data_IF_935193504819
#
_entry.id   IF_935193504819
#
_cell.length_a   1.000
_cell.length_b   1.000
_cell.length_c   1.000
_cell.angle_alpha   90.00
_cell.angle_beta   90.00
_cell.angle_gamma   90.00
#
_symmetry.space_group_name_H-M   'P 1'
#
loop_
_entity.id
_entity.type
_entity.pdbx_description
1 polymer ?
#
# COMPACT_ATOMS: atom_id res chain seq x y z
N UNK A 1 26.93 0.21 -9.95
CA UNK A 1 26.96 -1.33 -10.31
C UNK A 1 25.70 -1.93 -10.92
N UNK A 2 25.07 -1.81 -9.91
CA UNK A 2 23.54 -2.58 -9.50
C UNK A 2 22.55 -1.99 -10.62
N UNK A 3 22.60 -0.29 -11.00
CA UNK A 3 21.62 0.43 -11.98
C UNK A 3 22.21 -0.31 -12.99
N UNK A 4 22.85 -1.17 -13.86
CA UNK A 4 23.24 -2.10 -14.93
C UNK A 4 22.40 -2.88 -15.03
N UNK A 5 21.24 -3.50 -13.95
CA UNK A 5 20.82 -5.01 -13.26
C UNK A 5 19.34 -4.85 -14.92
N UNK A 6 18.88 -3.81 -14.09
CA UNK A 6 17.48 -3.23 -14.43
C UNK A 6 17.35 -2.63 -15.81
N UNK A 7 16.06 -2.59 -16.50
CA UNK A 7 15.76 -1.26 -17.51
C UNK A 7 14.17 -0.87 -16.78
N UNK A 8 13.84 0.19 -16.89
CA UNK A 8 12.90 1.01 -16.65
C UNK A 8 12.47 1.60 -17.55
N UNK A 9 10.99 1.67 -18.14
CA UNK A 9 10.52 1.85 -19.37
C UNK A 9 9.11 2.60 -18.49
N UNK A 10 9.06 4.26 -18.95
CA UNK A 10 7.84 5.01 -18.42
C UNK A 10 6.63 5.46 -19.43
N UNK A 11 5.29 5.04 -19.37
CA UNK A 11 3.80 5.51 -20.11
C UNK A 11 3.69 6.56 -19.52
N UNK A 12 3.13 7.33 -20.08
CA UNK A 12 2.68 8.71 -19.14
C UNK A 12 0.98 8.56 -19.61
N UNK A 13 0.21 9.06 -18.84
CA UNK A 13 -1.16 8.49 -18.70
C UNK A 13 -1.88 9.75 -18.30
N UNK A 14 -2.96 10.33 -19.76
CA UNK A 14 -3.55 11.48 -19.18
C UNK A 14 -4.93 10.91 -18.59
N UNK A 15 -5.26 9.85 -18.16
CA UNK A 15 -6.19 8.80 -17.76
C UNK A 15 -7.05 9.56 -16.75
N UNK A 16 -5.99 9.87 -15.77
CA UNK A 16 -6.75 10.23 -13.95
C UNK A 16 -7.08 11.82 -13.99
N UNK A 17 -6.76 12.58 -14.49
CA UNK A 17 -7.54 13.92 -14.79
C UNK A 17 -8.89 13.81 -15.59
N UNK A 18 -10.29 13.45 -14.80
CA UNK A 18 -11.38 13.46 -15.72
C UNK A 18 -12.04 14.79 -15.42
N UNK A 19 -10.95 16.22 -15.10
CA UNK A 19 -11.95 17.18 -15.29
C UNK A 19 -12.54 18.04 -13.65
N UNK A 20 -13.33 16.65 -13.15
CA UNK A 20 -13.89 17.06 -11.81
C UNK A 20 -13.11 17.75 -10.59
N UNK A 21 -12.35 17.05 -10.33
CA UNK A 21 -11.52 17.32 -8.87
C UNK A 21 -10.46 18.76 -9.26
N UNK A 22 -10.70 19.69 -8.30
CA UNK A 22 -9.64 20.83 -8.58
C UNK A 22 -8.22 20.35 -8.21
N UNK A 23 -8.14 19.24 -7.47
CA UNK A 23 -6.93 18.97 -6.86
C UNK A 23 -7.25 17.49 -7.07
N UNK A 24 -6.58 17.08 -8.47
CA UNK A 24 -6.47 15.67 -8.49
C UNK A 24 -5.45 15.44 -7.76
N UNK A 25 -6.07 13.94 -6.90
CA UNK A 25 -5.48 13.31 -5.96
C UNK A 25 -4.49 11.80 -7.14
N UNK A 26 -3.06 12.11 -6.93
CA UNK A 26 -2.05 11.82 -8.42
C UNK A 26 -2.19 10.46 -8.26
N UNK A 27 -2.59 9.99 -6.76
CA UNK A 27 -2.55 8.47 -7.03
C UNK A 27 -3.20 7.42 -7.28
N UNK A 28 -3.22 5.99 -7.90
CA UNK A 28 -3.78 4.95 -8.52
C UNK A 28 -2.98 3.92 -8.12
N UNK A 29 -3.96 2.78 -8.48
CA UNK A 29 -3.54 1.77 -7.79
C UNK A 29 -3.95 0.52 -8.56
N UNK A 30 -2.97 -0.14 -9.24
CA UNK A 30 -3.37 -1.13 -10.16
C UNK A 30 -2.98 -3.07 -9.24
N UNK A 31 -3.72 -3.57 -10.42
CA UNK A 31 -4.43 -4.95 -10.44
C UNK A 31 -4.14 -5.75 -11.74
N UNK A 32 -4.09 -6.90 -11.47
CA UNK A 32 -4.20 -7.95 -13.15
C UNK A 32 -4.99 -8.78 -13.36
N UNK A 33 -5.40 -8.81 -14.20
CA UNK A 33 -6.47 -9.69 -14.27
C UNK A 33 -6.39 -10.46 -15.96
N UNK A 34 -6.57 -11.50 -15.98
CA UNK A 34 -6.24 -12.00 -17.26
C UNK A 34 -4.66 -11.98 -18.11
N UNK A 35 -5.14 -10.99 -19.35
CA UNK A 35 -4.45 -10.63 -20.36
C UNK A 35 -4.35 -8.65 -19.63
N UNK A 36 -5.08 -8.12 -18.97
CA UNK A 36 -5.15 -6.85 -18.59
C UNK A 36 -4.72 -6.33 -17.36
N UNK A 37 -4.74 -5.07 -17.47
CA UNK A 37 -4.19 -4.34 -15.88
C UNK A 37 -5.10 -3.47 -15.92
N UNK A 38 -6.32 -3.75 -15.00
CA UNK A 38 -6.87 -2.85 -13.76
C UNK A 38 -6.62 -1.37 -12.95
N UNK A 39 -6.38 -0.31 -13.91
CA UNK A 39 -6.11 0.71 -13.08
C UNK A 39 -7.60 1.68 -12.08
N UNK A 40 -7.23 2.07 -11.10
CA UNK A 40 -7.82 2.42 -10.46
C UNK A 40 -7.44 3.69 -9.57
N UNK A 41 -8.02 4.98 -10.29
CA UNK A 41 -7.18 6.03 -8.92
C UNK A 41 -8.22 6.57 -7.98
N UNK A 42 -7.51 7.16 -6.58
CA UNK A 42 -8.04 7.86 -5.64
C UNK A 42 -9.19 7.90 -5.73
N UNK A 43 -9.66 8.89 -6.78
CA UNK A 43 -10.98 9.83 -6.93
C UNK A 43 -11.71 9.01 -7.98
N UNK A 44 -11.92 7.80 -7.83
CA UNK A 44 -12.24 6.54 -8.17
C UNK A 44 -12.91 6.33 -9.64
N UNK A 45 -11.85 6.79 -10.43
CA UNK A 45 -11.78 6.64 -11.70
C UNK A 45 -11.40 5.87 -12.25
N UNK A 46 -12.05 4.66 -12.97
CA UNK A 46 -11.48 2.99 -13.34
C UNK A 46 -11.14 2.79 -14.31
N UNK A 47 -10.13 2.19 -14.99
CA UNK A 47 -9.51 2.01 -16.30
C UNK A 47 -8.73 0.72 -16.44
N UNK A 48 -9.11 0.15 -17.60
CA UNK A 48 -7.80 -0.81 -18.08
C UNK A 48 -7.29 -0.70 -19.48
N UNK A 49 -6.15 -1.67 -19.68
CA UNK A 49 -5.10 -1.50 -20.53
C UNK A 49 -4.82 -3.19 -20.49
N UNK A 50 -4.71 -3.74 -21.96
CA UNK A 50 -3.87 -5.04 -22.32
C UNK A 50 -2.56 -4.93 -22.25
N UNK A 51 -2.32 -5.82 -21.61
CA UNK A 51 -0.47 -6.18 -20.84
C UNK A 51 -0.02 -6.05 -22.21
N UNK A 52 0.03 -6.52 -23.60
CA UNK A 52 0.83 -6.74 -24.51
C UNK A 52 1.25 -4.79 -24.65
N UNK A 53 0.25 -3.94 -24.69
CA UNK A 53 0.25 -2.72 -24.91
C UNK A 53 2.14 -2.17 -24.26
N UNK A 54 2.21 -2.90 -22.88
CA UNK A 54 4.06 -2.29 -22.34
C UNK A 54 5.36 -2.79 -23.17
N UNK A 55 4.44 -3.32 -24.35
CA UNK A 55 5.67 -4.34 -25.04
C UNK A 55 5.90 -2.85 -26.50
N UNK A 56 5.18 -2.01 -26.12
CA UNK A 56 4.53 -1.46 -27.46
C UNK A 56 5.14 -0.03 -26.98
N UNK A 57 5.77 0.97 -27.58
CA UNK A 57 5.70 2.76 -26.84
C UNK A 57 4.68 3.25 -26.79
N UNK A 58 3.38 3.00 -26.72
CA UNK A 58 2.19 3.35 -26.27
C UNK A 58 1.02 2.61 -25.62
N UNK A 59 1.17 3.35 -24.47
CA UNK A 59 0.01 3.07 -23.87
C UNK A 59 -1.82 3.59 -23.64
N UNK A 60 -2.72 2.78 -23.81
CA UNK A 60 -4.16 3.68 -24.62
C UNK A 60 -5.08 2.83 -23.22
N UNK A 61 -5.32 3.67 -22.29
CA UNK A 61 -6.14 3.46 -20.62
C UNK A 61 -7.76 3.14 -21.51
N UNK A 62 -8.55 2.26 -21.40
CA UNK A 62 -10.05 2.00 -21.83
C UNK A 62 -10.85 2.24 -20.53
N UNK A 63 -11.58 3.51 -20.30
CA UNK A 63 -12.59 4.34 -19.02
C UNK A 63 -13.49 3.27 -18.94
N UNK A 64 -13.93 2.45 -17.31
CA UNK A 64 -14.80 1.23 -17.30
C UNK A 64 -15.67 2.34 -16.75
N UNK A 65 -16.96 2.72 -17.08
CA UNK A 65 -17.83 3.14 -15.90
C UNK A 65 -18.33 2.62 -15.18
N UNK A 66 -18.70 3.12 -13.66
CA UNK A 66 -18.82 2.86 -12.59
C UNK A 66 -20.30 3.24 -11.82
N UNK A 67 -20.27 2.62 -10.63
CA UNK A 67 -21.59 3.32 -9.96
C UNK A 67 -21.00 4.16 -8.63
N UNK A 68 -19.41 4.13 -8.58
CA UNK A 68 -19.01 4.22 -7.16
C UNK A 68 -19.41 5.36 -6.68
N UNK A 69 -19.61 6.86 -7.23
CA UNK A 69 -20.52 7.82 -7.01
C UNK A 69 -21.92 7.41 -5.88
N UNK A 70 -22.61 6.51 -6.21
CA UNK A 70 -23.47 6.19 -4.99
C UNK A 70 -23.40 5.56 -3.72
N UNK A 71 -21.98 5.77 -3.20
CA UNK A 71 -21.12 5.68 -2.19
C UNK A 71 -20.25 6.79 -1.20
N UNK A 72 -20.55 7.52 -1.95
CA UNK A 72 -19.70 8.67 -1.46
C UNK A 72 -20.54 10.23 -1.49
N UNK A 73 -20.54 10.81 -1.11
CA UNK A 73 -20.58 12.31 -0.35
C UNK A 73 -19.64 13.23 -1.66
N UNK A 74 -20.03 13.26 -2.82
CA UNK A 74 -19.73 13.74 -3.94
C UNK A 74 -18.84 15.37 -2.98
N UNK A 75 -19.38 15.99 -2.41
CA UNK A 75 -18.89 17.22 -2.29
C UNK A 75 -17.23 17.32 -1.02
N UNK A 76 -17.65 16.29 0.07
CA UNK A 76 -16.86 15.90 0.35
C UNK A 76 -15.63 15.16 0.04
N UNK A 77 -15.92 13.63 -0.70
CA UNK A 77 -14.88 12.80 -1.30
C UNK A 77 -13.92 13.65 -2.35
N UNK A 78 -14.37 14.73 -3.24
CA UNK A 78 -13.60 15.17 -3.73
C UNK A 78 -12.63 16.93 -3.68
N UNK A 79 -13.19 17.26 -2.19
CA UNK A 79 -12.55 18.56 -1.58
C UNK A 79 -11.55 17.75 -0.56
N UNK A 80 -11.59 16.67 0.11
CA UNK A 80 -10.83 16.42 0.99
C UNK A 80 -9.56 15.75 0.36
N UNK A 81 -8.52 16.07 0.58
CA UNK A 81 -7.44 15.12 0.44
C UNK A 81 -7.19 13.74 0.85
N UNK A 82 -7.94 13.68 2.04
CA UNK A 82 -7.67 12.32 3.05
C UNK A 82 -8.80 11.31 2.16
N UNK A 83 -9.75 11.52 2.27
CA UNK A 83 -10.52 10.37 1.30
C UNK A 83 -10.54 10.50 -0.02
N UNK A 84 -10.62 9.03 -0.06
CA UNK A 84 -10.34 8.27 -1.69
C UNK A 84 -10.39 6.90 -1.97
N UNK A 85 -10.21 6.15 -2.49
CA UNK A 85 -10.02 5.08 -2.78
C UNK A 85 -8.82 4.87 -2.32
N UNK A 86 -7.99 3.67 -1.39
CA UNK A 86 -6.92 3.21 -1.23
C UNK A 86 -6.40 1.87 -1.38
N UNK A 87 -7.30 1.00 -2.02
CA UNK A 87 -6.29 -0.29 -2.81
C UNK A 87 -7.61 -0.55 -3.61
N UNK A 88 -7.38 -1.50 -4.88
CA UNK A 88 -7.92 -2.13 -5.38
C UNK A 88 -7.59 -3.91 -5.58
N UNK A 89 -8.14 -4.68 -5.21
CA UNK A 89 -7.76 -5.78 -5.42
C UNK A 89 -8.65 -7.20 -6.11
N UNK A 90 -8.40 -7.83 -6.92
CA UNK A 90 -8.82 -8.91 -7.44
C UNK A 90 -9.12 -10.19 -6.75
N UNK A 91 -10.00 -10.70 -6.34
CA UNK A 91 -9.96 -12.55 -6.20
C UNK A 91 -10.82 -13.15 -7.26
N UNK A 92 -10.74 -14.30 -7.96
CA UNK A 92 -11.57 -14.34 -8.86
C UNK A 92 -11.60 -13.38 -9.95
N UNK A 93 -13.05 -13.70 -9.94
CA UNK A 93 -14.12 -12.95 -10.90
C UNK A 93 -14.34 -11.33 -9.70
N UNK A 94 -14.02 -11.32 -8.94
CA UNK A 94 -14.18 -9.94 -8.32
C UNK A 94 -13.49 -8.96 -8.12
N UNK A 95 -13.67 -7.98 -8.14
CA UNK A 95 -12.54 -6.88 -7.49
C UNK A 95 -13.51 -5.95 -6.70
N UNK A 96 -12.69 -5.74 -5.23
CA UNK A 96 -12.63 -5.18 -4.30
C UNK A 96 -12.06 -3.79 -4.24
N UNK A 97 -12.49 -2.64 -3.43
CA UNK A 97 -11.98 -1.43 -3.60
C UNK A 97 -12.03 -1.25 -2.20
N UNK A 98 -11.20 -0.88 -1.57
CA UNK A 98 -11.10 -0.13 -0.23
C UNK A 98 -11.07 1.51 -0.19
N UNK A 99 -11.60 2.16 0.75
CA UNK A 99 -12.07 3.56 0.37
C UNK A 99 -12.75 4.04 1.59
N UNK A 100 -11.70 5.34 1.67
CA UNK A 100 -11.98 6.03 3.46
C UNK A 100 -13.86 5.96 2.88
N UNK A 101 -14.85 5.68 4.15
CA UNK A 101 -16.28 5.96 3.88
C UNK A 101 -16.74 7.03 5.24
N UNK A 102 -17.11 8.11 4.41
CA UNK A 102 -18.17 9.16 5.46
C UNK A 102 -19.49 8.07 5.74
N UNK A 103 -19.33 7.74 7.02
CA UNK A 103 -20.67 7.50 7.77
C UNK A 103 -22.00 8.22 8.22
N UNK A 104 -21.67 9.20 8.56
CA UNK A 104 -22.44 10.23 9.23
C UNK A 104 -21.05 11.34 9.03
N UNK A 105 -22.33 12.69 9.25
CA UNK A 105 -21.14 13.97 9.20
C UNK A 105 -20.14 13.94 10.21
N UNK A 106 -19.14 14.23 9.86
CA UNK A 106 -17.71 14.68 10.20
C UNK A 106 -17.52 12.90 11.14
N UNK A 107 -17.57 11.95 10.51
CA UNK A 107 -17.21 11.01 10.64
C UNK A 107 -16.84 9.69 10.02
N UNK A 108 -15.57 8.96 9.97
CA UNK A 108 -14.97 8.54 8.85
C UNK A 108 -14.30 7.05 9.17
N UNK A 109 -14.21 6.22 8.30
CA UNK A 109 -13.81 4.48 8.44
C UNK A 109 -13.05 4.16 7.29
N UNK A 110 -12.63 2.96 7.01
CA UNK A 110 -12.55 2.31 5.99
C UNK A 110 -13.12 1.20 5.70
N UNK A 111 -13.89 1.12 4.47
CA UNK A 111 -14.62 -0.34 4.02
C UNK A 111 -14.25 -0.44 2.71
N UNK A 112 -15.49 -1.31 2.54
CA UNK A 112 -14.83 -2.28 1.15
C UNK A 112 -16.19 -2.12 0.13
N UNK A 113 -15.64 -1.63 -0.87
CA UNK A 113 -16.78 -2.24 -2.16
C UNK A 113 -16.56 -3.39 -2.98
N UNK A 114 -17.23 -4.54 -3.26
CA UNK A 114 -16.97 -5.33 -4.39
C UNK A 114 -18.35 -5.31 -5.65
N UNK A 115 -17.11 -5.25 -6.69
CA UNK A 115 -17.83 -5.89 -8.25
C UNK A 115 -17.73 -7.11 -8.69
N UNK A 116 -18.37 -7.51 -9.44
CA UNK A 116 -17.91 -8.47 -10.73
C UNK A 116 -17.29 -7.95 -11.94
N UNK A 117 -15.85 -8.26 -12.00
CA UNK A 117 -15.70 -8.28 -13.28
C UNK A 117 -16.24 -8.09 -14.51
N UNK A 118 -16.31 -6.79 -15.00
CA UNK A 118 -16.94 -6.52 -16.07
C UNK A 118 -16.36 -5.05 -16.76
N UNK A 119 -15.12 -5.30 -18.19
CA UNK A 119 -14.92 -4.40 -18.47
C UNK A 119 -15.77 -3.62 -19.56
N UNK A 120 -17.42 -3.62 -19.18
CA UNK A 120 -18.25 -2.81 -20.08
C UNK A 120 -18.73 -2.13 -18.79
N UNK A 121 -18.93 -2.38 -17.47
CA UNK A 121 -19.36 -1.25 -16.59
C UNK A 121 -19.29 -2.14 -14.97
N UNK A 122 -18.54 -1.96 -14.03
CA UNK A 122 -18.22 -2.13 -12.89
C UNK A 122 -19.69 -1.76 -12.00
N UNK A 123 -20.04 -2.69 -11.46
CA UNK A 123 -21.35 -2.31 -10.56
C UNK A 123 -20.91 -2.65 -9.28
N UNK A 124 -20.96 -1.94 -8.48
CA UNK A 124 -20.06 -1.99 -6.59
C UNK A 124 -21.49 -2.13 -6.18
N UNK A 125 -20.83 -2.56 -4.91
CA UNK A 125 -22.06 -2.72 -3.90
C UNK A 125 -21.21 -2.83 -2.72
N UNK A 126 -21.71 -2.38 -1.78
CA UNK A 126 -21.11 -2.60 0.11
C UNK A 126 -20.68 -3.70 0.29
N UNK A 127 -19.71 -4.41 0.56
CA UNK A 127 -19.29 -5.65 0.61
C UNK A 127 -18.88 -5.75 2.38
N UNK A 128 -17.64 -4.75 2.51
CA UNK A 128 -17.61 -4.72 4.07
C UNK A 128 -17.71 -3.50 4.81
N UNK A 129 -18.12 -3.03 5.83
CA UNK A 129 -18.25 -1.77 6.66
C UNK A 129 -18.65 -2.04 8.18
N UNK A 130 -18.06 -1.13 9.41
CA UNK A 130 -17.88 -1.52 10.90
C UNK A 130 -19.07 -0.14 10.92
N UNK A 131 -19.75 -0.04 12.09
CA UNK A 131 -20.67 0.94 12.74
C UNK A 131 -19.52 2.06 13.34
N UNK A 132 -18.15 1.05 13.61
CA UNK A 132 -17.50 2.38 14.50
C UNK A 132 -16.66 3.10 13.54
N UNK A 133 -16.59 4.87 13.86
CA UNK A 133 -15.53 6.00 13.05
C UNK A 133 -15.05 6.44 13.60
N UNK A 134 -14.38 7.61 13.05
CA UNK A 134 -13.85 8.62 13.87
C UNK A 134 -13.67 9.89 13.06
N UNK A 135 -13.89 10.75 13.84
CA UNK A 135 -14.24 12.38 13.74
C UNK A 135 -12.90 13.02 13.27
N UNK A 136 -12.55 14.14 12.74
CA UNK A 136 -11.50 15.56 12.86
C UNK A 136 -11.40 15.74 14.03
N UNK A 137 -10.38 15.38 14.97
CA UNK A 137 -9.86 15.80 16.19
C UNK A 137 -9.19 16.99 16.62
N UNK A 138 -8.29 17.39 15.15
CA UNK A 138 -7.58 18.56 15.00
C UNK A 138 -7.18 19.18 14.11
N UNK A 139 -7.37 20.62 13.62
CA UNK A 139 -6.41 21.58 12.92
C UNK A 139 -5.03 20.98 12.30
N UNK A 140 -4.13 20.87 13.47
CA UNK A 140 -3.12 20.22 14.06
C UNK A 140 -2.52 18.90 13.46
N UNK A 141 -3.47 17.75 13.62
CA UNK A 141 -3.38 16.56 13.23
C UNK A 141 -3.42 15.78 11.86
N UNK A 142 -2.72 15.88 10.42
CA UNK A 142 -3.48 15.25 9.35
C UNK A 142 -3.60 14.32 9.33
N UNK A 143 -4.03 13.56 10.58
CA UNK A 143 -4.21 11.94 10.55
C UNK A 143 -5.61 11.63 10.10
N UNK A 144 -6.38 11.86 9.49
CA UNK A 144 -7.35 11.20 8.41
C UNK A 144 -6.52 10.73 7.45
N UNK A 145 -5.18 10.97 7.15
CA UNK A 145 -4.74 10.75 5.76
C UNK A 145 -4.28 9.28 6.36
N UNK A 146 -4.38 8.70 7.65
CA UNK A 146 -3.98 7.63 8.13
C UNK A 146 -4.81 6.34 8.25
N UNK A 147 -5.02 5.91 6.72
CA UNK A 147 -6.16 5.64 6.54
C UNK A 147 -6.14 3.71 6.19
N UNK A 148 -4.84 3.64 6.27
CA UNK A 148 -4.14 2.22 5.97
C UNK A 148 -5.17 1.30 4.29
N UNK A 149 -6.01 0.61 4.37
CA UNK A 149 -6.63 0.21 3.23
C UNK A 149 -6.00 -0.93 1.97
N UNK A 150 -4.79 -1.45 2.51
CA UNK A 150 -4.48 -2.85 1.53
C UNK A 150 -5.40 -3.89 1.98
N UNK A 151 -5.10 -4.42 0.96
CA UNK A 151 -6.30 -5.77 0.42
C UNK A 151 -5.37 -6.82 -0.24
N UNK A 152 -5.78 -7.91 0.52
CA UNK A 152 -4.95 -9.39 0.18
C UNK A 152 -6.25 -9.99 -0.07
N UNK A 153 -6.17 -11.51 -0.34
CA UNK A 153 -6.07 -12.80 -0.11
C UNK A 153 -5.42 -13.79 1.15
N UNK A 154 -5.69 -13.53 2.31
CA UNK A 154 -5.35 -15.15 2.83
C UNK A 154 -5.55 -16.58 2.41
N UNK A 155 -6.36 -17.19 1.92
CA UNK A 155 -7.26 -18.05 1.01
C UNK A 155 -8.47 -17.79 0.84
N UNK A 156 -9.20 -18.92 0.00
CA UNK A 156 -10.73 -18.74 -0.81
C UNK A 156 -11.71 -18.17 0.46
N UNK A 157 -11.02 -17.90 1.63
CA UNK A 157 -12.17 -17.69 2.87
C UNK A 157 -12.13 -16.69 3.11
N UNK A 158 -11.05 -15.91 3.13
CA UNK A 158 -10.50 -14.30 4.02
C UNK A 158 -9.87 -13.71 3.22
N UNK A 159 -10.33 -12.72 3.21
CA UNK A 159 -9.93 -11.25 2.99
C UNK A 159 -8.97 -10.69 3.99
N UNK A 160 -7.43 -10.43 3.64
CA UNK A 160 -7.37 -9.20 4.39
C UNK A 160 -7.37 -7.93 4.20
N UNK A 161 -7.48 -6.91 5.58
CA UNK A 161 -7.83 -5.20 5.30
C UNK A 161 -6.65 -5.10 6.20
N UNK A 162 -5.79 -3.85 6.00
CA UNK A 162 -5.40 -3.07 6.66
C UNK A 162 -5.86 -2.07 6.92
N UNK A 163 -6.01 -1.52 8.38
CA UNK A 163 -6.94 -0.30 9.12
C UNK A 163 -6.01 0.52 9.49
N UNK A 164 -5.44 1.82 9.15
CA UNK A 164 -4.77 2.33 10.09
C UNK A 164 -5.73 3.21 11.32
N UNK A 165 -4.59 4.22 11.78
CA UNK A 165 -5.29 5.10 12.90
C UNK A 165 -5.98 6.07 13.11
N UNK A 166 -6.14 6.42 11.84
CA UNK A 166 -7.26 7.81 11.49
C UNK A 166 -6.68 8.87 12.95
N UNK A 167 -5.96 8.91 12.98
CA UNK A 167 -4.93 9.83 14.47
C UNK A 167 -6.32 9.59 16.21
N UNK A 168 -6.88 7.95 15.97
CA UNK A 168 -7.51 8.08 17.23
C UNK A 168 -6.79 7.19 18.38
N UNK A 169 -6.00 7.30 18.45
CA UNK A 169 -5.20 6.68 19.19
C UNK A 169 -5.27 5.99 20.56
N UNK A 170 -6.30 6.54 21.11
CA UNK A 170 -7.08 5.77 22.00
C UNK A 170 -7.29 4.44 21.79
N UNK A 171 -8.04 4.06 20.38
CA UNK A 171 -8.74 3.58 20.13
C UNK A 171 -7.70 2.55 19.41
N UNK A 172 -6.37 2.51 18.91
CA UNK A 172 -4.97 1.61 18.95
C UNK A 172 -5.00 -0.03 19.12
N UNK A 173 -4.91 0.71 20.94
CA UNK A 173 -4.75 -0.68 21.48
C UNK A 173 -5.84 -1.13 22.57
N UNK A 174 -6.91 -0.88 22.19
CA UNK A 174 -8.46 -1.37 22.33
C UNK A 174 -8.51 -2.77 21.55
N UNK A 175 -8.69 -3.68 22.33
CA UNK A 175 -8.86 -5.17 21.88
C UNK A 175 -10.98 -5.09 20.69
N UNK A 176 -11.64 -3.93 21.12
CA UNK A 176 -12.45 -4.11 20.63
C UNK A 176 -12.87 -3.12 19.24
N UNK A 177 -11.87 -2.41 19.14
CA UNK A 177 -11.55 -1.44 17.99
C UNK A 177 -11.29 -1.76 16.77
N UNK A 178 -11.35 -1.91 15.53
CA UNK A 178 -10.80 -2.25 14.22
C UNK A 178 -9.63 -0.84 14.13
N UNK A 179 -9.28 -0.45 14.45
CA UNK A 179 -8.69 0.87 13.69
C UNK A 179 -6.93 0.54 14.37
N UNK A 180 -6.24 1.05 13.57
CA UNK A 180 -5.02 0.63 14.01
C UNK A 180 -4.51 -1.07 14.22
N UNK A 181 -5.08 -1.76 13.17
CA UNK A 181 -5.54 -3.26 12.90
C UNK A 181 -5.11 -3.91 11.65
N UNK A 182 -4.30 -5.16 11.34
CA UNK A 182 -4.76 -5.65 10.09
C UNK A 182 -5.41 -6.84 10.76
N UNK A 183 -6.71 -7.02 9.82
CA UNK A 183 -7.90 -7.65 9.87
C UNK A 183 -8.15 -8.98 9.19
N UNK A 184 -8.89 -9.72 9.31
CA UNK A 184 -9.45 -10.75 7.87
C UNK A 184 -10.63 -11.13 8.59
N UNK A 185 -11.30 -10.84 7.04
CA UNK A 185 -12.47 -10.74 6.94
C UNK A 185 -13.26 -12.39 5.78
N UNK A 186 -14.03 -12.44 6.63
CA UNK A 186 -15.01 -13.73 6.16
C UNK A 186 -15.85 -13.27 5.21
N UNK A 187 -15.34 -14.09 3.42
CA UNK A 187 -15.87 -13.32 2.43
C UNK A 187 -17.37 -13.68 2.28
N UNK A 188 -17.88 -15.05 2.68
CA UNK A 188 -19.32 -15.20 2.62
C UNK A 188 -20.11 -14.36 4.05
N UNK A 189 -19.79 -14.36 5.47
CA UNK A 189 -20.33 -13.83 6.62
C UNK A 189 -19.96 -12.65 6.96
N UNK A 190 -18.94 -11.59 6.44
CA UNK A 190 -18.41 -10.24 6.58
C UNK A 190 -17.88 -9.93 8.50
N UNK A 191 -18.29 -10.99 8.72
CA UNK A 191 -17.20 -10.99 10.05
C UNK A 191 -15.94 -11.00 10.19
N UNK A 192 -15.24 -9.99 10.92
CA UNK A 192 -13.75 -9.82 11.30
C UNK A 192 -13.29 -10.05 12.45
N UNK A 193 -12.08 -10.98 11.72
CA UNK A 193 -11.18 -10.41 12.82
C UNK A 193 -9.94 -10.45 13.29
N UNK A 194 -8.65 -9.81 14.46
CA UNK A 194 -8.23 -9.36 14.53
C UNK A 194 -6.82 -10.38 14.26
N UNK A 195 -6.18 -9.97 13.01
CA UNK A 195 -4.58 -10.53 12.90
C UNK A 195 -3.07 -9.81 13.53
N UNK A 196 -3.28 -8.20 13.64
CA UNK A 196 -2.61 -7.93 14.50
C UNK A 196 -2.96 -6.43 14.44
N UNK A 197 -2.30 -5.88 16.03
CA UNK A 197 -2.62 -4.51 16.40
C UNK A 197 -1.59 -3.72 16.34
N UNK A 198 -1.40 -2.23 16.69
CA UNK A 198 -0.51 -1.39 17.14
C UNK A 198 0.17 -1.06 16.22
N UNK A 199 -0.97 -1.04 14.92
CA UNK A 199 -0.24 -0.18 13.43
C UNK A 199 -1.07 1.76 13.09
N UNK A 200 -0.05 2.05 13.07
CA UNK A 200 -0.40 3.80 12.55
C UNK A 200 -0.57 3.83 11.18
N UNK A 201 -0.36 3.35 10.08
CA UNK A 201 -0.90 3.59 8.51
C UNK A 201 0.10 2.50 7.45
N UNK A 202 -0.30 1.52 7.82
CA UNK A 202 -0.10 0.28 6.78
C UNK A 202 -0.43 0.51 5.49
N UNK A 203 0.75 0.41 4.34
CA UNK A 203 0.63 0.98 2.91
C UNK A 203 0.37 0.07 2.11
N UNK A 204 1.45 -1.07 2.52
CA UNK A 204 2.07 -2.72 1.95
C UNK A 204 1.74 -3.89 2.58
N UNK A 205 1.30 -4.69 1.63
CA UNK A 205 0.76 -6.14 2.51
C UNK A 205 1.00 -7.14 1.43
N UNK A 206 1.95 -8.56 1.91
CA UNK A 206 1.85 -9.31 1.44
C UNK A 206 1.93 -10.36 1.88
N UNK A 207 1.25 -11.69 1.60
CA UNK A 207 1.57 -12.95 2.17
C UNK A 207 2.57 -13.75 1.99
N UNK A 208 3.48 -14.41 2.61
CA UNK A 208 4.43 -15.27 2.57
C UNK A 208 3.45 -16.89 3.17
N UNK A 209 2.91 -17.46 1.83
CA UNK A 209 2.73 -18.84 2.25
C UNK A 209 3.31 -20.25 2.84
N UNK A 210 4.88 -20.03 2.49
CA UNK A 210 5.74 -20.31 2.63
C UNK A 210 6.22 -20.57 4.59
N UNK A 211 6.32 -19.51 4.29
CA UNK A 211 6.51 -19.35 6.45
C UNK A 211 5.15 -19.09 6.95
N UNK A 212 4.19 -19.20 6.70
CA UNK A 212 3.03 -18.22 7.07
C UNK A 212 3.07 -16.95 7.90
N UNK A 213 3.36 -16.22 7.01
CA UNK A 213 3.80 -15.21 7.34
C UNK A 213 3.23 -13.87 6.40
N UNK A 214 2.07 -12.90 7.28
CA UNK A 214 2.42 -11.86 6.40
C UNK A 214 3.23 -10.43 6.95
N UNK A 215 3.77 -10.06 5.38
CA UNK A 215 4.37 -9.11 5.05
C UNK A 215 4.08 -7.90 5.35
N UNK A 216 3.96 -6.64 6.25
CA UNK A 216 3.15 -5.36 6.29
C UNK A 216 4.40 -4.07 6.11
N UNK A 217 4.20 -2.71 5.13
CA UNK A 217 5.10 -2.05 5.39
C UNK A 217 3.98 -0.89 5.75
N UNK A 218 4.41 -0.12 6.93
CA UNK A 218 3.65 0.93 7.52
C UNK A 218 4.40 2.36 7.39
N UNK A 219 3.91 3.33 7.55
CA UNK A 219 4.35 4.66 8.07
C UNK A 219 4.31 4.85 9.13
N UNK A 220 5.73 5.47 9.94
CA UNK A 220 5.97 6.18 10.86
C UNK A 220 5.48 7.53 11.38
N UNK A 221 5.42 8.43 12.24
CA UNK A 221 5.14 9.37 12.52
C UNK A 221 7.02 10.05 11.17
N UNK A 222 7.28 11.06 11.70
CA UNK A 222 8.48 11.79 11.55
C UNK A 222 9.51 11.02 11.71
N UNK A 223 9.85 9.92 11.28
CA UNK A 223 10.69 9.08 11.17
C UNK A 223 9.84 7.98 11.21
N UNK A 224 10.75 6.26 10.92
CA UNK A 224 9.90 5.16 12.09
C UNK A 224 9.12 4.53 11.24
N UNK A 225 9.50 4.85 9.80
CA UNK A 225 8.99 3.34 8.97
C UNK A 225 9.25 2.26 9.49
N UNK A 226 8.43 1.67 8.90
CA UNK A 226 8.24 0.39 9.49
C UNK A 226 8.41 -1.36 8.24
N UNK A 227 9.00 -2.09 8.85
CA UNK A 227 8.60 -3.70 7.83
C UNK A 227 8.00 -4.64 8.91
N UNK A 228 7.36 -5.10 9.05
CA UNK A 228 6.51 -5.76 10.12
C UNK A 228 6.33 -7.29 9.82
N UNK A 229 6.69 -8.00 10.59
CA UNK A 229 6.50 -9.77 9.81
C UNK A 229 5.58 -10.31 10.99
N UNK A 230 4.63 -10.62 10.61
CA UNK A 230 3.46 -10.81 11.48
C UNK A 230 3.05 -12.68 11.40
N UNK A 231 3.37 -13.55 12.29
CA UNK A 231 3.18 -14.64 12.14
C UNK A 231 1.72 -14.86 12.45
N UNK A 232 1.24 -16.09 11.46
CA UNK A 232 -0.12 -16.37 10.85
C UNK A 232 -0.22 -17.01 11.99
N UNK A 233 0.71 -18.25 12.87
CA UNK A 233 0.16 -18.85 13.79
C UNK A 233 0.53 -18.42 14.96
N UNK A 234 0.56 -17.39 15.19
CA UNK A 234 0.51 -16.99 16.60
C UNK A 234 -0.33 -16.94 17.76
N UNK A 235 -0.75 -17.34 18.75
CA UNK A 235 -1.92 -18.06 19.30
C UNK A 235 -2.86 -16.61 20.17
N UNK A 236 -2.36 -15.33 19.62
CA UNK A 236 -2.75 -14.07 19.85
C UNK A 236 -2.28 -13.33 19.03
N UNK A 237 -3.18 -12.17 18.67
CA UNK A 237 -2.82 -10.99 17.96
C UNK A 237 -1.65 -10.24 18.11
N UNK A 238 -0.54 -10.16 17.20
CA UNK A 238 0.90 -9.99 17.85
C UNK A 238 0.47 -8.16 17.48
N UNK A 239 0.88 -7.20 18.76
CA UNK A 239 1.19 -6.04 18.94
C UNK A 239 2.83 -5.44 18.49
N UNK A 240 2.44 -4.34 17.31
CA UNK A 240 3.59 -3.71 17.29
C UNK A 240 3.40 -2.48 17.69
N UNK A 241 3.33 -2.01 18.81
CA UNK A 241 3.45 -0.64 19.74
C UNK A 241 2.71 0.63 19.60
N UNK A 242 2.49 0.55 18.14
CA UNK A 242 1.69 1.95 18.26
C UNK A 242 0.74 2.44 18.87
N UNK A 243 0.10 3.81 19.59
CA UNK A 243 1.15 4.81 19.67
C UNK A 243 2.09 4.91 20.78
N UNK A 244 2.23 3.96 21.62
CA UNK A 244 3.14 3.52 22.77
C UNK A 244 4.66 3.68 22.75
N UNK A 245 5.13 2.90 21.27
CA UNK A 245 6.03 3.38 21.11
C UNK A 245 6.54 2.94 19.66
N UNK A 246 7.46 3.62 19.13
CA UNK A 246 7.82 4.21 17.69
C UNK A 246 9.06 4.60 17.76
N UNK A 247 9.84 4.17 16.75
CA UNK A 247 11.16 4.92 15.92
C UNK A 247 11.31 6.87 15.97
N UNK A 248 10.12 6.92 15.10
CA UNK A 248 10.21 7.92 14.90
C UNK A 248 9.38 9.42 15.59
N UNK A 249 9.11 10.42 15.18
CA UNK A 249 8.60 11.63 16.14
C UNK A 249 7.74 12.16 15.73
N UNK A 250 6.71 12.79 16.80
CA UNK A 250 5.67 13.42 16.05
C UNK A 250 6.04 15.08 14.94
N UNK A 251 5.08 14.81 14.29
CA UNK A 251 5.14 16.30 13.44
C UNK A 251 5.33 17.24 13.74
N UNK A 252 5.03 17.96 14.57
CA UNK A 252 4.41 19.27 15.46
C UNK A 252 5.55 19.55 15.57
N UNK A 253 7.23 19.11 15.77
CA UNK A 253 8.04 19.93 15.78
C UNK A 253 8.37 21.13 16.16
N UNK A 254 8.80 21.83 17.18
CA UNK A 254 8.81 22.80 17.54
C UNK A 254 7.53 23.96 18.00
N UNK A 255 6.69 22.98 17.97
CA UNK A 255 5.29 23.36 19.20
C UNK A 255 5.58 23.05 20.16
N UNK A 256 6.32 22.86 21.53
CA UNK A 256 6.51 22.49 22.68
C UNK A 256 5.37 21.71 23.35
N UNK A 257 4.37 22.97 23.42
CA UNK A 257 2.99 22.39 23.97
C UNK A 257 1.72 21.65 23.24
N UNK A 258 2.08 21.42 21.95
CA UNK A 258 1.27 20.82 21.03
C UNK A 258 2.38 19.19 21.40
N UNK A 259 3.47 19.23 21.56
CA UNK A 259 4.16 18.35 21.69
C UNK A 259 4.23 17.52 23.05
N UNK A 260 3.54 18.47 24.01
CA UNK A 260 3.43 17.47 25.45
C UNK A 260 2.37 16.90 25.55
N UNK A 261 1.44 17.54 24.74
CA UNK A 261 0.00 16.88 24.46
C UNK A 261 0.25 15.78 23.92
N UNK A 262 0.66 15.80 22.88
CA UNK A 262 0.84 14.56 21.40
C UNK A 262 1.68 13.70 22.52
N UNK A 263 2.67 13.84 23.25
CA UNK A 263 3.43 12.58 23.94
C UNK A 263 2.44 12.25 25.01
N UNK A 264 1.87 12.92 25.86
CA UNK A 264 1.23 12.76 27.00
C UNK A 264 0.16 11.39 26.25
N UNK A 265 -0.32 11.27 25.20
CA UNK A 265 -1.61 10.33 24.50
C UNK A 265 -0.66 9.06 23.47
N UNK A 266 0.23 9.87 22.79
CA UNK A 266 1.08 8.90 21.96
C UNK A 266 2.80 9.15 22.33
N UNK A 267 3.21 8.40 23.66
CA UNK A 267 4.68 8.68 23.87
C UNK A 267 5.57 8.34 23.27
N UNK A 268 5.65 7.46 22.47
CA UNK A 268 6.40 7.00 21.04
C UNK A 268 8.03 6.02 21.86
N UNK A 269 8.04 5.50 22.39
CA UNK A 269 8.73 5.12 23.38
C UNK A 269 10.25 4.13 22.19
N UNK A 270 11.42 4.55 22.23
CA UNK A 270 12.22 3.93 21.16
C UNK A 270 12.42 2.54 21.74
N UNK A 271 11.89 1.81 21.82
CA UNK A 271 11.94 0.59 22.03
C UNK A 271 11.13 -0.24 22.16
N UNK A 272 10.53 -1.07 20.95
CA UNK A 272 8.96 -2.22 21.08
C UNK A 272 9.37 -3.28 22.32
N UNK A 273 10.12 -3.76 22.12
CA UNK A 273 10.59 -5.01 23.38
C UNK A 273 10.51 -4.62 24.66
N UNK A 274 11.40 -3.56 24.97
CA UNK A 274 11.04 -3.05 26.08
C UNK A 274 9.40 -2.47 26.95
N UNK A 275 8.36 -2.54 25.97
CA UNK A 275 7.25 -2.48 26.38
C UNK A 275 6.24 -3.28 26.26
N UNK A 276 6.72 -4.72 25.62
CA UNK A 276 6.25 -5.76 25.66
C UNK A 276 5.82 -5.97 24.23
N UNK A 277 5.72 -5.01 23.10
CA UNK A 277 5.25 -4.84 21.91
C UNK A 277 6.76 -6.06 20.73
N UNK A 278 5.68 -6.18 19.83
CA UNK A 278 7.05 -6.77 18.66
C UNK A 278 7.77 -6.02 18.45
N UNK A 279 9.04 -6.22 17.55
CA UNK A 279 10.09 -5.48 16.86
C UNK A 279 9.72 -5.60 15.54
N UNK A 280 9.77 -4.39 14.90
CA UNK A 280 9.65 -4.20 13.29
C UNK A 280 11.01 -5.49 12.82
N UNK A 281 10.74 -5.53 11.72
CA UNK A 281 11.70 -6.51 11.08
C UNK A 281 13.05 -5.69 10.71
N UNK A 282 12.28 -4.25 10.08
CA UNK A 282 13.16 -3.08 9.83
C UNK A 282 12.49 -1.83 10.18
N UNK A 283 13.26 -0.89 10.32
CA UNK A 283 12.74 0.53 10.20
C UNK A 283 13.72 1.61 9.94
N UNK A 284 12.79 3.04 9.11
CA UNK A 284 13.76 3.34 8.53
C UNK A 284 13.31 4.87 9.50
N UNK A 285 14.84 5.45 9.88
CA UNK A 285 14.76 7.25 10.29
C UNK A 285 16.01 7.37 9.70
N UNK A 286 16.19 8.60 8.79
CA UNK A 286 14.59 9.37 8.79
C UNK A 286 13.19 8.59 7.50
N UNK A 287 12.28 8.68 7.39
CA UNK A 287 11.35 8.13 6.80
C UNK A 287 11.77 7.74 5.41
N UNK A 288 11.28 6.84 4.97
CA UNK A 288 11.73 6.72 3.32
C UNK A 288 10.22 6.78 2.44
N UNK A 289 9.23 7.29 3.40
CA UNK A 289 7.91 6.76 2.71
C UNK A 289 7.05 6.08 2.34
N UNK A 290 7.77 4.85 2.94
CA UNK A 290 7.34 3.52 2.88
C UNK A 290 6.76 3.19 1.71
N UNK A 291 5.83 2.58 0.96
CA UNK A 291 4.43 1.81 0.32
C UNK A 291 4.17 0.77 -0.03
N UNK A 292 4.24 0.27 -1.19
CA UNK A 292 3.58 -1.12 -1.46
C UNK A 292 4.76 -2.16 -1.02
N UNK A 293 4.54 -3.39 -0.63
CA UNK A 293 5.55 -4.69 -0.30
C UNK A 293 5.06 -5.88 -1.56
N UNK A 294 5.99 -6.54 -2.52
CA UNK A 294 5.46 -7.88 -3.07
C UNK A 294 6.53 -8.52 -2.98
N UNK A 295 6.00 -10.17 -3.30
CA UNK A 295 6.95 -10.90 -3.53
C UNK A 295 7.61 -10.93 -5.29
N UNK A 296 9.07 -11.13 -5.10
CA UNK A 296 9.54 -10.84 -6.43
C UNK A 296 9.76 -12.44 -6.79
N UNK A 297 9.28 -12.90 -7.51
CA UNK A 297 9.56 -14.43 -8.20
C UNK A 297 10.87 -15.09 -8.82
N UNK A 298 11.65 -16.12 -8.34
CA UNK A 298 12.59 -16.13 -8.52
C UNK A 298 13.11 -15.79 -10.07
N UNK A 299 14.32 -15.73 -10.37
CA UNK A 299 15.01 -15.41 -11.77
C UNK A 299 14.04 -14.60 -12.47
N UNK A 300 13.40 -13.55 -11.89
CA UNK A 300 12.83 -12.67 -12.21
C UNK A 300 13.54 -10.98 -12.14
N UNK A 301 13.90 -10.61 -11.01
CA UNK A 301 14.91 -9.50 -11.40
C UNK A 301 16.26 -9.84 -11.49
N UNK A 302 16.83 -11.09 -10.95
CA UNK A 302 18.15 -11.58 -10.96
C UNK A 302 18.47 -13.32 -11.34
N UNK A 303 19.13 -13.35 -11.98
CA UNK A 303 19.70 -14.69 -12.36
C UNK A 303 19.91 -15.71 -11.18
N UNK A 304 19.45 -15.73 -10.25
CA UNK A 304 19.23 -16.53 -9.37
C UNK A 304 17.89 -17.11 -8.62
N UNK A 305 18.05 -18.18 -7.68
CA UNK A 305 16.85 -19.20 -6.80
C UNK A 305 16.60 -18.31 -5.90
N UNK A 306 17.27 -17.24 -5.63
CA UNK A 306 16.75 -16.51 -4.04
C UNK A 306 15.10 -15.57 -4.44
N UNK A 307 14.45 -16.53 -2.55
CA UNK A 307 13.07 -15.56 -2.85
C UNK A 307 13.42 -14.05 -2.02
N UNK A 308 12.65 -13.15 -2.92
CA UNK A 308 13.19 -11.67 -2.51
C UNK A 308 11.74 -11.08 -2.00
N UNK A 309 11.32 -10.17 -1.78
CA UNK A 309 10.27 -9.16 -1.26
C UNK A 309 11.11 -8.06 -1.88
N UNK A 310 10.31 -7.27 -2.68
CA UNK A 310 10.54 -5.71 -3.24
C UNK A 310 9.60 -4.68 -2.73
N UNK A 311 10.05 -3.64 -1.71
CA UNK A 311 9.34 -2.46 -0.78
C UNK A 311 9.75 -1.56 -1.76
N UNK A 312 8.45 -0.90 -1.83
CA UNK A 312 8.66 0.68 -2.61
C UNK A 312 8.40 1.91 -1.89
N UNK A 313 9.16 2.57 -2.30
CA UNK A 313 9.20 4.25 -1.45
C UNK A 313 8.90 5.04 -2.17
N UNK A 314 8.03 6.11 -1.62
CA UNK A 314 7.76 7.26 -2.17
C UNK A 314 8.15 8.45 -2.10
N UNK A 315 9.52 8.38 -0.94
CA UNK A 315 10.22 9.55 -0.74
C UNK A 315 9.47 10.52 0.54
N UNK A 316 10.13 11.52 1.47
CA UNK A 316 9.61 11.65 2.48
C UNK A 316 10.24 13.49 2.23
N UNK A 317 9.34 14.13 1.73
CA UNK A 317 9.45 15.48 2.09
C UNK A 317 8.99 16.75 3.04
N UNK A 318 9.95 17.47 3.65
CA UNK A 318 9.35 17.68 5.23
C UNK A 318 10.19 18.80 5.01
N UNK A 319 9.91 20.19 5.40
CA UNK A 319 10.45 21.46 5.71
C UNK A 319 12.02 21.42 5.53
N UNK A 320 12.95 21.66 4.58
CA UNK A 320 13.85 21.76 4.90
C UNK A 320 14.96 20.19 4.57
N UNK A 321 14.10 19.20 4.43
CA UNK A 321 14.82 17.59 4.42
C UNK A 321 14.07 17.16 3.03
N UNK A 322 14.82 17.24 1.50
CA UNK A 322 14.17 16.43 0.83
C UNK A 322 15.12 14.95 0.76
N UNK A 323 14.19 14.63 1.40
CA UNK A 323 14.63 12.79 1.63
C UNK A 323 14.26 12.01 0.54
N UNK A 324 14.31 12.27 -1.15
CA UNK A 324 14.51 11.73 -2.04
C UNK A 324 14.84 10.18 -2.25
N UNK A 325 14.13 9.52 -1.43
CA UNK A 325 14.27 8.05 -1.51
C UNK A 325 13.23 7.24 -2.54
N UNK A 326 12.89 7.73 -3.40
CA UNK A 326 12.46 7.29 -5.14
C UNK A 326 12.62 6.00 -5.00
N UNK A 327 12.64 4.84 -4.04
CA UNK A 327 13.83 3.73 -4.51
C UNK A 327 12.89 2.53 -4.80
N UNK A 328 13.11 1.33 -4.91
CA UNK A 328 12.79 -0.18 -4.69
C UNK A 328 13.92 -0.08 -3.93
N UNK A 329 13.46 -1.01 -2.66
CA UNK A 329 14.39 -1.60 -1.65
C UNK A 329 14.30 -3.30 -1.70
N UNK A 330 15.09 -3.88 -2.09
CA UNK A 330 15.09 -5.22 -2.43
C UNK A 330 15.18 -6.15 -0.88
N UNK A 331 14.75 -7.22 -0.55
CA UNK A 331 15.33 -7.68 0.95
C UNK A 331 15.28 -9.25 0.31
N UNK A 332 16.63 -10.37 0.75
CA UNK A 332 16.18 -11.29 1.05
C UNK A 332 16.28 -11.92 2.00
N UNK A 333 15.78 -13.09 2.43
CA UNK A 333 15.97 -13.94 3.83
C UNK A 333 14.44 -14.71 4.19
N UNK A 334 15.11 -15.72 5.12
CA UNK A 334 13.91 -15.97 5.81
C UNK A 334 13.02 -15.45 6.76
N UNK A 335 12.00 -14.43 6.00
CA UNK A 335 10.73 -13.98 6.44
C UNK A 335 10.03 -14.22 7.96
N UNK A 336 10.66 -15.25 8.23
CA UNK A 336 9.98 -15.46 9.49
C UNK A 336 10.87 -15.33 11.02
N UNK A 337 12.00 -15.27 10.34
CA UNK A 337 13.52 -14.62 11.08
C UNK A 337 14.14 -13.52 11.25
N UNK A 338 13.97 -12.58 9.84
CA UNK A 338 14.24 -11.39 9.48
C UNK A 338 14.66 -10.77 8.71
N UNK A 339 14.73 -9.65 7.85
CA UNK A 339 15.15 -9.19 6.62
C UNK A 339 16.70 -9.34 6.48
N UNK A 340 16.67 -9.46 5.03
CA UNK A 340 18.52 -8.79 4.93
C UNK A 340 18.54 -7.94 3.36
N UNK A 341 18.69 -7.07 3.98
CA UNK A 341 18.81 -5.84 2.47
C UNK A 341 19.99 -6.27 1.70
N UNK A 342 19.39 -6.56 0.57
CA UNK A 342 20.08 -6.95 -0.93
C UNK A 342 20.55 -5.76 -1.59
N UNK A 343 19.74 -5.44 -2.17
CA UNK A 343 19.42 -4.28 -3.16
C UNK A 343 19.11 -3.37 -3.05
N UNK A 344 19.73 -2.24 -4.23
CA UNK A 344 18.48 -0.56 -4.24
C UNK A 344 18.00 -0.40 -5.16
N UNK A 345 17.19 0.20 -5.99
CA UNK A 345 17.30 0.24 -7.06
C UNK A 345 16.62 1.67 -7.44
N UNK A 346 16.69 2.69 -7.76
CA UNK A 346 16.34 3.90 -7.70
C UNK A 346 15.64 3.93 -9.02
N UNK A 347 14.34 4.99 -8.57
CA UNK A 347 13.51 4.53 -9.71
C UNK A 347 13.34 6.25 -10.10
N UNK A 348 13.44 7.13 -9.18
CA UNK A 348 13.75 9.06 -9.22
C UNK A 348 12.41 9.37 -9.04
N UNK A 349 11.42 8.45 -8.49
CA UNK A 349 10.28 9.29 -8.69
C UNK A 349 9.02 8.26 -7.36
N UNK A 350 8.01 9.03 -6.60
CA UNK A 350 7.38 8.63 -6.04
C UNK A 350 6.68 7.89 -6.34
N UNK A 351 6.52 5.57 -6.02
CA UNK A 351 6.18 4.84 -6.37
C UNK A 351 5.12 4.40 -5.19
N UNK A 352 4.00 4.78 -5.94
CA UNK A 352 2.74 4.36 -5.19
C UNK A 352 2.32 2.88 -4.71
N UNK A 353 2.17 1.97 -6.19
CA UNK A 353 1.86 0.93 -5.94
C UNK A 353 2.69 -0.12 -7.06
N UNK A 354 2.89 -1.41 -7.09
CA UNK A 354 3.82 -2.02 -7.70
C UNK A 354 3.41 -3.62 -8.06
N UNK A 355 3.59 -4.03 -9.48
CA UNK A 355 2.41 -5.14 -9.31
C UNK A 355 3.54 -6.38 -10.33
N UNK A 356 3.29 -7.36 -9.55
CA UNK A 356 4.29 -8.72 -11.13
C UNK A 356 3.24 -9.02 -12.23
N UNK A 357 3.36 -9.15 -13.27
CA UNK A 357 2.53 -9.16 -14.15
C UNK A 357 3.08 -10.74 -14.78
N UNK A 358 2.71 -11.36 -14.18
CA UNK A 358 3.23 -13.09 -14.26
C UNK A 358 3.41 -13.74 -15.90
N UNK A 359 2.53 -12.90 -16.97
CA UNK A 359 2.20 -13.07 -18.20
C UNK A 359 3.95 -12.80 -18.84
N UNK A 360 4.10 -11.75 -18.75
CA UNK A 360 5.60 -11.32 -19.19
C UNK A 360 6.87 -10.99 -18.40
N UNK A 361 6.57 -11.44 -16.88
CA UNK A 361 7.74 -12.07 -16.17
C UNK A 361 8.53 -10.45 -15.85
N UNK A 362 7.62 -9.38 -15.76
CA UNK A 362 7.97 -7.86 -15.28
C UNK A 362 7.09 -7.55 -14.64
N UNK A 363 7.66 -6.37 -13.95
CA UNK A 363 7.14 -5.73 -12.64
C UNK A 363 6.55 -4.34 -13.36
N UNK A 364 5.30 -3.77 -12.83
CA UNK A 364 4.38 -2.33 -13.37
C UNK A 364 4.66 -1.77 -12.09
N UNK A 365 4.95 -0.80 -12.50
CA UNK A 365 4.49 -0.07 -11.09
C UNK A 365 3.54 1.56 -11.26
N UNK A 366 3.30 2.10 -10.63
CA UNK A 366 2.32 3.37 -10.47
C UNK A 366 3.12 4.30 -9.92
N UNK A 367 3.22 5.98 -10.85
CA UNK A 367 4.08 6.81 -10.38
C UNK A 367 3.50 8.10 -10.06
N UNK A 368 3.69 8.70 -9.07
CA UNK A 368 2.79 9.86 -8.42
C UNK A 368 2.76 11.28 -9.00
N UNK A 369 4.06 11.33 -9.41
CA UNK A 369 4.94 12.84 -9.67
C UNK A 369 4.60 13.33 -11.03
N UNK A 370 4.71 12.01 -11.79
CA UNK A 370 4.29 12.37 -12.98
C UNK A 370 3.37 11.28 -13.71
N UNK A 371 2.01 11.69 -13.60
CA UNK A 371 1.38 10.08 -13.62
C UNK A 371 1.62 9.33 -14.95
N UNK A 372 1.95 8.06 -14.17
CA UNK A 372 2.91 7.10 -15.21
C UNK A 372 2.79 5.90 -14.80
N UNK A 373 2.72 4.91 -16.01
CA UNK A 373 3.21 3.54 -15.65
C UNK A 373 4.67 3.61 -16.14
N UNK A 374 5.16 2.73 -14.91
CA UNK A 374 6.58 2.18 -15.53
C UNK A 374 6.66 0.74 -15.09
N UNK A 375 7.68 0.27 -16.57
CA UNK A 375 7.65 -0.95 -16.56
C UNK A 375 8.96 -1.47 -15.94
N UNK A 376 9.33 -2.54 -15.51
CA UNK A 376 10.67 -2.98 -14.80
C UNK A 376 10.78 -4.02 -15.31
N UNK A 377 11.85 -4.09 -16.12
CA UNK A 377 12.56 -5.35 -16.26
C UNK A 377 14.37 -5.98 -15.99
N UNK A 378 13.88 -7.26 -16.05
CA UNK A 378 15.40 -7.47 -16.17
C UNK A 378 16.20 -7.02 -17.20
N UNK A 379 17.58 -6.17 -17.24
CA UNK A 379 18.57 -6.28 -17.82
C UNK A 379 18.86 -7.54 -19.03
N UNK A 380 18.61 -7.92 -19.99
CA UNK A 380 19.27 -8.92 -20.75
C UNK A 380 20.58 -8.65 -21.16
N UNK A 381 21.81 -9.73 -20.58
CA UNK A 381 23.11 -9.44 -20.49
C UNK A 381 23.09 -9.95 -22.67
N UNK A 382 24.27 -9.18 -22.61
CA UNK A 382 24.88 -9.29 -23.87
C UNK A 382 25.05 -10.92 -24.62
N UNK A 383 25.43 -11.49 -24.01
CA UNK A 383 25.43 -13.01 -23.64
C UNK A 383 24.46 -13.55 -24.00
N UNK A 384 23.32 -13.56 -23.70
CA UNK A 384 21.78 -14.08 -23.29
C UNK A 384 21.59 -13.96 -24.80
N UNK A 385 21.87 -12.81 -25.31
CA UNK A 385 21.36 -12.22 -27.21
C UNK A 385 22.32 -13.04 -28.15
N UNK A 386 23.20 -13.51 -27.83
CA UNK A 386 24.09 -14.01 -28.45
C UNK A 386 23.51 -15.90 -28.66
N UNK A 387 23.21 -16.12 -27.67
CA UNK A 387 22.68 -17.10 -27.45
C UNK A 387 22.02 -17.66 -28.03
N UNK A 388 20.48 -16.59 -28.26
CA UNK A 388 19.49 -16.62 -28.67
C UNK A 388 19.46 -16.47 -30.16
N UNK A 389 20.38 -15.59 -30.89
CA UNK A 389 20.69 -15.59 -32.32
C UNK A 389 21.29 -17.01 -32.31
N UNK A 390 22.21 -17.97 -32.07
CA UNK A 390 22.66 -19.33 -32.44
C UNK A 390 22.15 -20.28 -32.31
N UNK A 391 20.75 -19.89 -31.62
CA UNK A 391 19.33 -21.30 -31.65
C UNK A 391 18.17 -21.38 -32.83
N UNK A 392 18.34 -19.75 -33.52
CA UNK A 392 17.27 -19.64 -34.38
C UNK A 392 17.98 -20.21 -35.89
#
# INVERSE_FOLDING_TARGET
>A
QIADLVHVKKFKIDFLSNGKSLFSKASAYLETIDENVLIVSADGVVGYFNINQLETNKLSITSIPTNIESFIDYAEFYTQSFLGIKDVYINDDNVYLSYTKQLKEDCFNISILKAKVDYKKLIFNDFFSVDECTTRTSIYDDNMHHAGGRIISLNDTFLVLTVGDFGNYEAIQDDNSYFGKIIKINIDTKNYSIISKGHRNPQGLALDDVSNTIISTEHGPYGGDEINLIDLGAPEPENFGWPVSSYGEHNSMGRVEINSSLYARAPLNKSHVNYGFKEPAKFYVPSIGISEVIFAPENTLFNDNERRIIVSSMGYTHEGFDLDDFTLHIFKGDYKNGLQQDVKIRIGERIRDIKYVKSIGKYIMFLENSPAIALLSKKELLEDKITNLISR
#
